data_IF_181918697999
#
_entry.id   IF_181918697999
#
_cell.length_a   1.000
_cell.length_b   1.000
_cell.length_c   1.000
_cell.angle_alpha   90.00
_cell.angle_beta   90.00
_cell.angle_gamma   90.00
#
_symmetry.space_group_name_H-M   'P 1'
#
loop_
_entity.id
_entity.type
_entity.pdbx_description
1 polymer ?
#
# COMPACT_ATOMS: atom_id res chain seq x y z
N UNK A 1 44.99 50.55 15.80
CA UNK A 1 43.73 50.22 16.54
C UNK A 1 42.98 48.99 15.12
N UNK A 2 42.99 48.03 15.42
CA UNK A 2 42.49 46.98 14.56
C UNK A 2 41.48 46.37 15.15
N UNK A 3 39.96 47.07 14.24
CA UNK A 3 38.87 46.34 15.37
C UNK A 3 38.55 45.25 14.22
N UNK A 4 38.56 43.76 14.60
CA UNK A 4 38.51 42.64 13.87
C UNK A 4 37.05 42.62 14.07
N UNK A 5 35.88 42.34 13.09
CA UNK A 5 34.64 42.05 13.03
C UNK A 5 34.62 40.42 12.51
N UNK A 6 34.42 39.83 14.10
CA UNK A 6 33.97 38.58 13.56
C UNK A 6 32.47 38.41 13.41
N UNK A 7 31.89 37.97 12.19
CA UNK A 7 30.33 37.39 11.62
C UNK A 7 30.50 35.82 12.15
N UNK A 8 29.26 36.11 13.02
CA UNK A 8 29.06 34.78 13.62
C UNK A 8 27.93 34.25 12.49
N UNK A 9 28.27 33.28 12.18
CA UNK A 9 26.89 32.77 11.01
C UNK A 9 26.34 31.89 12.05
N UNK A 10 24.87 32.25 12.28
CA UNK A 10 24.31 31.18 13.11
C UNK A 10 23.38 30.06 12.14
N UNK A 11 23.73 28.77 11.91
CA UNK A 11 23.51 27.65 11.47
C UNK A 11 21.96 27.53 11.49
N UNK A 12 21.07 27.55 10.91
CA UNK A 12 19.57 27.52 11.06
C UNK A 12 19.52 25.99 10.54
N UNK A 13 19.28 24.99 11.42
CA UNK A 13 19.27 23.96 11.14
C UNK A 13 17.36 23.63 11.39
N UNK A 14 17.27 23.75 9.98
CA UNK A 14 15.79 23.42 9.42
C UNK A 14 15.39 22.06 9.75
N UNK A 15 14.81 21.28 10.91
CA UNK A 15 14.18 20.17 10.75
C UNK A 15 13.24 19.99 10.32
N UNK A 16 13.25 19.26 9.30
CA UNK A 16 12.53 18.64 8.26
C UNK A 16 11.24 17.86 9.57
N UNK A 17 9.80 18.04 9.12
CA UNK A 17 9.09 16.85 9.85
C UNK A 17 8.96 15.59 9.23
N UNK A 18 9.34 14.59 10.23
CA UNK A 18 8.84 13.41 8.97
C UNK A 18 7.49 13.31 8.23
N UNK A 19 7.62 12.79 7.16
CA UNK A 19 6.22 12.87 5.83
C UNK A 19 5.86 11.51 6.15
N UNK A 20 6.26 10.60 6.91
CA UNK A 20 5.90 9.34 6.56
C UNK A 20 4.46 8.81 7.41
N UNK A 21 4.35 9.50 8.71
CA UNK A 21 3.09 9.83 9.09
C UNK A 21 2.02 10.23 8.61
N UNK A 22 2.25 11.12 7.86
CA UNK A 22 1.19 12.03 6.94
C UNK A 22 0.77 11.51 5.94
N UNK A 23 1.31 10.45 5.51
CA UNK A 23 1.05 9.78 3.79
C UNK A 23 -0.22 8.43 4.62
N UNK A 24 0.55 7.78 5.83
CA UNK A 24 -0.26 6.72 6.11
C UNK A 24 -1.66 6.82 6.74
N UNK A 25 -1.64 8.47 7.47
CA UNK A 25 -2.85 8.75 7.86
C UNK A 25 -3.95 9.40 6.48
N UNK A 26 -3.54 9.85 5.79
CA UNK A 26 -4.06 10.25 4.46
C UNK A 26 -4.82 9.14 3.80
N UNK A 27 -4.11 7.94 4.16
CA UNK A 27 -4.74 7.09 3.01
C UNK A 27 -5.63 6.04 3.99
N UNK A 28 -5.63 6.02 5.73
CA UNK A 28 -6.49 5.81 6.53
C UNK A 28 -8.10 6.25 6.31
N UNK A 29 -8.39 7.37 5.59
CA UNK A 29 -9.72 7.96 5.50
C UNK A 29 -9.55 7.94 3.83
N UNK A 30 -9.36 7.13 3.39
CA UNK A 30 -9.73 6.79 1.98
C UNK A 30 -10.61 5.58 1.58
N UNK A 31 -11.92 5.40 0.95
CA UNK A 31 -12.65 4.37 0.45
C UNK A 31 -11.91 3.41 -0.81
N UNK A 32 -12.50 2.16 0.00
CA UNK A 32 -11.67 1.16 -1.03
C UNK A 32 -11.71 1.07 -2.24
N UNK A 33 -12.18 1.88 -3.11
CA UNK A 33 -11.85 2.29 -4.76
C UNK A 33 -11.26 3.06 -4.75
N UNK A 34 -11.01 4.38 -3.61
CA UNK A 34 -9.21 4.98 -3.61
C UNK A 34 -8.11 4.60 -3.31
N UNK A 35 -8.23 4.11 -2.77
CA UNK A 35 -7.24 2.66 -2.04
C UNK A 35 -6.86 1.71 -2.75
N UNK A 36 -7.68 0.99 -3.89
CA UNK A 36 -7.59 0.29 -5.23
C UNK A 36 -6.54 1.42 -5.68
N UNK A 37 -7.24 2.53 -6.19
CA UNK A 37 -7.04 3.35 -7.32
C UNK A 37 -5.28 3.86 -7.25
N UNK A 38 -5.23 4.15 -6.23
CA UNK A 38 -3.77 4.22 -5.37
C UNK A 38 -2.47 3.39 -5.32
N UNK A 39 -3.29 1.93 -4.83
CA UNK A 39 -2.17 1.32 -4.39
C UNK A 39 -2.26 0.11 -4.93
N UNK A 40 -3.08 -0.57 -5.88
CA UNK A 40 -3.61 -1.37 -6.72
C UNK A 40 -3.59 -1.27 -8.59
N UNK A 41 -4.22 -0.54 -9.22
CA UNK A 41 -4.53 -0.20 -10.47
C UNK A 41 -3.68 -0.23 -11.18
N UNK A 42 -2.09 0.37 -10.70
CA UNK A 42 -0.91 0.95 -11.22
C UNK A 42 -0.68 -0.25 -12.07
N UNK A 43 -0.78 -1.67 -11.03
CA UNK A 43 -0.15 -3.20 -11.92
C UNK A 43 -1.51 -4.26 -12.08
N UNK A 44 -2.59 -3.84 -11.67
CA UNK A 44 -3.89 -4.74 -11.93
C UNK A 44 -4.98 -3.92 -12.99
N UNK A 45 -4.77 -2.82 -13.72
CA UNK A 45 -5.67 -1.59 -14.23
C UNK A 45 -6.62 -0.79 -13.61
N UNK A 46 -7.19 0.14 -13.76
CA UNK A 46 -8.24 0.87 -13.45
C UNK A 46 -8.84 0.27 -13.02
N UNK A 47 -9.62 -0.56 -13.37
CA UNK A 47 -10.59 -1.87 -13.81
C UNK A 47 -10.15 -2.97 -13.20
N UNK A 48 -9.29 -3.44 -12.70
CA UNK A 48 -9.07 -4.73 -12.32
C UNK A 48 -8.83 -5.91 -13.35
N UNK A 49 -8.73 -5.45 -13.92
CA UNK A 49 -8.76 -6.84 -15.66
C UNK A 49 -7.03 -7.29 -15.65
N UNK A 50 -5.90 -6.92 -15.28
CA UNK A 50 -4.93 -7.31 -15.14
C UNK A 50 -3.47 -6.15 -16.01
N UNK A 51 -4.25 -5.22 -16.29
CA UNK A 51 -4.06 -4.32 -17.86
C UNK A 51 -3.17 -3.17 -17.24
N UNK A 52 -2.79 -2.86 -15.87
CA UNK A 52 -1.83 -2.10 -15.10
C UNK A 52 -0.87 -1.56 -15.97
N UNK A 53 -0.08 -0.27 -16.45
CA UNK A 53 0.93 -0.30 -17.18
C UNK A 53 1.96 -0.53 -16.31
N UNK A 54 2.41 -1.08 -14.96
CA UNK A 54 3.03 -1.35 -14.35
C UNK A 54 3.72 -2.55 -14.26
N UNK A 55 2.56 -3.43 -14.54
CA UNK A 55 2.05 -4.95 -14.47
C UNK A 55 3.26 -5.35 -15.94
N UNK A 56 2.82 -4.72 -17.33
CA UNK A 56 3.65 -4.93 -18.31
C UNK A 56 5.20 -5.28 -18.18
N UNK A 57 5.60 -4.52 -17.22
CA UNK A 57 7.23 -5.01 -16.54
C UNK A 57 7.67 -6.54 -15.98
N UNK A 58 6.36 -6.72 -15.66
CA UNK A 58 6.71 -7.69 -14.69
C UNK A 58 6.89 -9.17 -15.50
N UNK A 59 7.90 -10.07 -14.85
CA UNK A 59 7.85 -11.48 -15.56
C UNK A 59 6.41 -11.98 -15.53
N UNK A 60 5.35 -11.94 -14.84
CA UNK A 60 4.26 -12.52 -14.52
C UNK A 60 3.58 -11.51 -14.84
N UNK A 61 2.80 -11.40 -15.47
CA UNK A 61 1.11 -10.49 -15.82
C UNK A 61 0.67 -10.57 -14.22
N UNK A 62 0.17 -9.30 -13.75
CA UNK A 62 -0.90 -9.43 -12.77
C UNK A 62 -2.28 -9.76 -13.29
N UNK A 63 -2.74 -11.00 -12.01
CA UNK A 63 -4.44 -11.43 -12.22
C UNK A 63 -5.12 -10.45 -12.76
N UNK A 64 -6.36 -10.82 -13.68
CA UNK A 64 -7.71 -10.45 -13.72
C UNK A 64 -7.89 -10.10 -12.02
N UNK A 65 -8.55 -9.36 -11.14
CA UNK A 65 -9.17 -9.38 -10.07
C UNK A 65 -10.43 -9.23 -10.86
N UNK A 66 -11.25 -9.29 -11.47
CA UNK A 66 -12.51 -9.14 -11.97
C UNK A 66 -13.42 -10.49 -11.45
N UNK A 67 -12.42 -11.56 -11.87
CA UNK A 67 -13.04 -13.11 -11.71
C UNK A 67 -12.64 -14.18 -11.02
N UNK A 68 -11.56 -13.61 -9.32
CA UNK A 68 -12.09 -13.96 -8.82
C UNK A 68 -12.63 -15.11 -8.12
N UNK A 69 -13.84 -14.61 -8.46
CA UNK A 69 -15.20 -15.17 -7.85
C UNK A 69 -15.59 -16.49 -8.55
N UNK A 70 -15.25 -16.30 -10.05
CA UNK A 70 -15.96 -16.95 -11.02
C UNK A 70 -14.37 -18.43 -11.10
N UNK A 71 -13.31 -18.46 -10.79
CA UNK A 71 -12.17 -18.77 -10.64
C UNK A 71 -12.83 -19.91 -9.29
N UNK A 72 -13.35 -19.48 -8.32
CA UNK A 72 -13.58 -19.17 -7.55
C UNK A 72 -15.14 -20.25 -6.85
N UNK A 73 -15.37 -21.00 -8.18
CA UNK A 73 -16.45 -21.82 -8.35
C UNK A 73 -18.17 -20.84 -7.54
N UNK A 74 -17.86 -19.54 -8.29
CA UNK A 74 -19.21 -18.31 -7.87
C UNK A 74 -18.70 -17.96 -6.66
N UNK A 75 -17.94 -17.81 -5.82
CA UNK A 75 -17.90 -17.35 -4.36
C UNK A 75 -16.77 -16.44 -4.43
N UNK A 76 -16.76 -15.42 -4.02
CA UNK A 76 -15.38 -14.76 -4.14
C UNK A 76 -14.61 -14.65 -2.53
N UNK A 77 -13.84 -15.48 -2.88
CA UNK A 77 -12.89 -15.94 -1.62
C UNK A 77 -12.05 -14.84 -0.67
N UNK A 78 -12.78 -14.36 -0.25
CA UNK A 78 -11.97 -12.72 0.80
C UNK A 78 -11.16 -13.19 1.47
N UNK A 79 -11.21 -14.35 2.55
CA UNK A 79 -10.09 -14.32 3.11
C UNK A 79 -8.39 -14.89 2.58
N UNK A 80 -8.70 -15.28 1.18
CA UNK A 80 -7.67 -15.60 0.51
C UNK A 80 -6.96 -14.18 -0.16
N UNK A 81 -7.94 -13.41 -0.55
CA UNK A 81 -7.62 -11.95 -1.26
C UNK A 81 -7.13 -11.21 0.17
N UNK A 82 -7.98 -11.34 1.07
CA UNK A 82 -7.14 -10.59 2.48
C UNK A 82 -5.86 -10.85 2.92
N UNK A 83 -5.25 -12.11 2.99
CA UNK A 83 -4.43 -13.03 3.39
C UNK A 83 -3.20 -12.72 2.48
N UNK A 84 -3.12 -12.34 0.43
CA UNK A 84 -3.16 -12.14 -0.56
C UNK A 84 -2.21 -10.58 -0.67
N UNK A 85 -3.31 -9.95 -0.46
CA UNK A 85 -3.26 -8.20 -0.12
C UNK A 85 -2.33 -7.85 1.22
N UNK A 86 -2.21 -8.58 2.52
CA UNK A 86 -1.96 -8.24 3.50
C UNK A 86 -0.24 -8.94 3.66
N UNK A 87 -0.15 -10.34 3.30
CA UNK A 87 0.87 -10.61 2.87
C UNK A 87 2.10 -10.63 4.28
N UNK A 88 1.59 -10.19 5.16
CA UNK A 88 2.94 -10.73 6.66
C UNK A 88 2.78 -12.02 6.69
N UNK A 89 1.58 -13.01 6.65
CA UNK A 89 1.79 -14.10 6.90
C UNK A 89 2.04 -15.22 5.57
N UNK A 90 2.51 -14.73 4.62
CA UNK A 90 3.09 -15.52 3.68
C UNK A 90 4.22 -14.45 2.98
N UNK A 91 5.65 -14.81 4.01
CA UNK A 91 6.74 -14.17 3.92
C UNK A 91 7.25 -15.02 2.45
N UNK A 92 7.56 -15.29 1.22
CA UNK A 92 7.22 -15.17 -0.14
C UNK A 92 9.04 -16.14 0.33
N UNK A 93 8.71 -17.51 0.99
CA UNK A 93 10.03 -18.58 1.33
C UNK A 93 10.58 -19.15 0.20
N UNK A 94 9.35 -18.86 -1.12
CA UNK A 94 9.83 -19.74 -1.81
C UNK A 94 9.29 -19.03 -3.86
N UNK A 95 9.93 -17.33 -4.28
CA UNK A 95 9.97 -17.02 -4.85
C UNK A 95 10.42 -15.07 -4.78
N UNK A 96 10.98 -14.40 -5.49
CA UNK A 96 10.34 -13.29 -5.74
C UNK A 96 8.98 -12.69 -5.56
N UNK A 97 8.26 -12.33 -4.57
CA UNK A 97 6.94 -11.62 -4.20
C UNK A 97 7.25 -10.79 -5.30
N UNK A 98 6.26 -10.43 -6.55
CA UNK A 98 5.92 -9.24 -7.54
C UNK A 98 5.43 -7.97 -6.65
N UNK A 99 3.76 -8.25 -5.88
CA UNK A 99 3.15 -7.96 -5.03
C UNK A 99 3.73 -7.75 -3.81
N UNK A 100 3.58 -5.97 -3.48
CA UNK A 100 4.19 -5.41 -2.14
C UNK A 100 3.51 -6.28 -0.87
N UNK A 101 3.74 -5.96 -0.26
CA UNK A 101 3.14 -6.67 1.46
C UNK A 101 2.66 -5.99 1.85
N UNK A 102 1.19 -5.47 1.93
CA UNK A 102 1.01 -3.89 2.50
C UNK A 102 0.71 -3.85 3.43
N UNK A 103 0.46 -5.11 4.57
CA UNK A 103 0.30 -5.24 5.43
C UNK A 103 1.59 -4.76 6.05
N UNK A 104 2.86 -4.43 6.02
CA UNK A 104 4.10 -3.92 5.87
C UNK A 104 4.05 -2.39 5.36
N UNK A 105 4.11 -2.29 4.21
CA UNK A 105 4.00 -1.22 3.47
C UNK A 105 3.33 0.14 4.13
N UNK A 106 2.16 -0.38 4.45
CA UNK A 106 0.98 1.03 5.14
C UNK A 106 1.12 1.07 6.66
N UNK A 107 2.09 -0.11 7.37
CA UNK A 107 2.65 0.07 8.83
C UNK A 107 4.06 0.83 9.00
N UNK A 108 3.35 1.91 9.44
CA UNK A 108 4.94 2.43 10.46
C UNK A 108 5.86 2.06 11.37
N UNK A 109 6.64 1.39 10.77
CA UNK A 109 7.63 0.42 12.01
C UNK A 109 8.02 1.21 13.04
N UNK A 110 8.16 2.66 12.92
CA UNK A 110 8.94 3.47 14.07
C UNK A 110 7.97 3.76 15.48
N UNK A 111 6.45 4.09 14.53
CA UNK A 111 5.79 4.41 15.41
C UNK A 111 4.63 2.60 16.38
N UNK A 112 5.46 2.26 16.90
CA UNK A 112 4.89 1.28 17.52
C UNK A 112 3.35 1.64 18.59
N UNK A 113 2.74 1.91 17.59
CA UNK A 113 0.87 2.07 17.82
C UNK A 113 -0.10 1.01 17.74
N UNK A 114 -0.25 0.64 19.14
CA UNK A 114 -1.71 -0.66 18.50
C UNK A 114 -2.61 0.02 17.54
N UNK A 115 -3.17 1.17 17.37
CA UNK A 115 -4.00 1.66 16.69
C UNK A 115 -3.73 1.81 15.23
N UNK A 116 -2.46 1.89 15.24
CA UNK A 116 -2.01 1.54 13.35
C UNK A 116 -2.09 0.71 12.94
N UNK A 117 -2.24 -0.52 13.69
CA UNK A 117 -2.31 -2.23 13.32
C UNK A 117 -3.86 -2.55 12.63
N UNK A 118 -4.73 -1.92 13.86
CA UNK A 118 -6.03 -1.66 13.44
C UNK A 118 -6.38 -0.93 12.25
N UNK A 119 -5.56 0.52 11.76
CA UNK A 119 -6.40 0.85 10.92
C UNK A 119 -5.42 0.09 9.42
N UNK A 120 -4.24 -0.91 9.80
CA UNK A 120 -4.11 -1.28 8.52
C UNK A 120 -5.29 -2.29 8.16
N UNK A 121 -5.55 -3.03 8.90
CA UNK A 121 -6.34 -3.92 9.01
C UNK A 121 -7.73 -3.25 8.36
N UNK A 122 -7.96 -2.18 8.46
CA UNK A 122 -9.46 -1.27 8.22
C UNK A 122 -9.36 -1.31 6.70
N UNK A 123 -7.72 -0.42 6.61
CA UNK A 123 -7.59 -0.19 5.44
C UNK A 123 -7.90 -1.99 4.25
N UNK A 124 -6.96 -2.50 4.83
CA UNK A 124 -7.09 -3.74 3.79
C UNK A 124 -8.55 -4.37 3.62
N UNK A 125 -8.96 -4.51 4.84
CA UNK A 125 -10.70 -4.71 4.76
C UNK A 125 -11.68 -4.02 3.64
N UNK A 126 -11.14 -2.88 3.68
CA UNK A 126 -11.91 -1.65 2.73
C UNK A 126 -11.86 -2.18 0.91
N UNK A 127 -10.32 -2.22 0.67
CA UNK A 127 -9.70 -3.07 -0.59
C UNK A 127 -9.98 -4.28 -0.42
N UNK A 128 -10.26 -5.62 0.31
CA UNK A 128 -11.06 -6.66 -0.27
C UNK A 128 -12.44 -6.00 -0.73
N UNK A 129 -12.97 -5.44 -0.05
CA UNK A 129 -14.83 -5.55 -0.29
C UNK A 129 -14.97 -4.85 -1.57
N UNK A 130 -13.77 -4.03 -1.27
CA UNK A 130 -13.83 -3.03 -3.02
C UNK A 130 -13.41 -3.51 -4.22
N UNK A 131 -12.88 -4.95 -4.31
CA UNK A 131 -12.25 -5.82 -5.00
C UNK A 131 -13.50 -6.87 -5.22
N UNK A 132 -14.39 -7.54 -4.01
CA UNK A 132 -15.21 -8.23 -4.41
C UNK A 132 -16.85 -7.03 -5.17
N UNK A 133 -16.92 -6.49 -5.20
CA UNK A 133 -17.80 -5.63 -5.73
C UNK A 133 -17.52 -5.45 -7.40
N UNK A 134 -16.78 -5.19 -7.59
CA UNK A 134 -15.80 -5.45 -9.39
C UNK A 134 -15.61 -7.14 -10.35
N UNK A 135 -16.12 -7.83 -8.99
CA UNK A 135 -16.57 -9.17 -9.76
C UNK A 135 -17.29 -9.27 -10.90
N UNK A 136 -16.91 -10.05 -12.13
CA UNK A 136 -17.94 -10.32 -12.84
C UNK A 136 -18.00 -11.59 -13.20
#
# INVERSE_FOLDING_TARGET
MKHAFGIAMLALVVALPWQSAAFAKDLSQKTGKELYQRLCSGCHGERGEGDGIIGTYFKMQPPNLTQLAQRNGGQFPADEVRKTVDGRDNPGAHGSRQMPIWGVALYDTDARDPRQEQQVNEMIDRLVEYVRTIQK
#
